data_IF_977204644544
#
_entry.id   IF_977204644544
#
_cell.length_a   1.000
_cell.length_b   1.000
_cell.length_c   1.000
_cell.angle_alpha   90.00
_cell.angle_beta   90.00
_cell.angle_gamma   90.00
#
_symmetry.space_group_name_H-M   'P 1'
#
loop_
_entity.id
_entity.type
_entity.pdbx_description
1 polymer ?
#
# COMPACT_ATOMS: atom_id res chain seq x y z
N UNK A 1 -1.71 7.52 -31.06
CA UNK A 1 -2.37 8.23 -29.87
C UNK A 1 -2.91 6.68 -28.96
N UNK A 2 -2.23 6.56 -27.47
CA UNK A 2 -2.92 5.59 -27.22
C UNK A 2 -4.50 6.20 -26.43
N UNK A 3 -5.36 5.34 -26.97
CA UNK A 3 -6.62 5.54 -26.31
C UNK A 3 -6.82 5.68 -24.37
N UNK A 4 -6.96 6.04 -23.73
CA UNK A 4 -7.04 6.15 -22.37
C UNK A 4 -7.57 4.72 -21.59
N UNK A 5 -6.96 4.20 -20.88
CA UNK A 5 -7.39 2.50 -20.56
C UNK A 5 -8.82 2.90 -19.92
N UNK A 6 -9.46 1.97 -20.73
CA UNK A 6 -11.13 1.93 -19.91
C UNK A 6 -11.55 1.50 -18.90
N UNK A 7 -11.65 1.33 -18.25
CA UNK A 7 -11.70 0.74 -16.73
C UNK A 7 -13.47 0.22 -17.06
N UNK A 8 -14.37 0.38 -17.76
CA UNK A 8 -15.47 -0.40 -18.34
C UNK A 8 -15.17 -1.75 -18.73
N UNK A 9 -14.12 -2.05 -18.98
CA UNK A 9 -13.92 -3.28 -19.75
C UNK A 9 -13.49 -3.92 -18.75
N UNK A 10 -13.12 -4.33 -17.29
CA UNK A 10 -12.81 -4.79 -16.31
C UNK A 10 -13.79 -5.50 -16.22
N UNK A 11 -13.72 -6.96 -16.08
CA UNK A 11 -14.54 -8.17 -15.58
C UNK A 11 -14.35 -8.67 -13.97
N UNK A 12 -15.62 -8.51 -13.74
CA UNK A 12 -15.56 -8.91 -12.09
C UNK A 12 -15.14 -10.02 -11.76
N UNK A 13 -14.46 -9.92 -10.95
CA UNK A 13 -13.34 -11.05 -10.11
C UNK A 13 -14.25 -12.27 -9.62
N UNK A 14 -15.47 -12.09 -9.41
CA UNK A 14 -16.24 -13.51 -8.92
C UNK A 14 -17.73 -13.07 -10.18
N UNK A 15 -17.99 -13.96 -10.66
CA UNK A 15 -19.11 -13.61 -11.51
C UNK A 15 -19.96 -14.25 -10.97
N UNK A 16 -21.52 -13.80 -10.51
CA UNK A 16 -23.11 -14.18 -10.57
C UNK A 16 -23.58 -14.46 -11.67
N UNK A 17 -24.33 -16.08 -11.51
CA UNK A 17 -25.16 -16.29 -12.48
C UNK A 17 -26.62 -17.34 -11.88
N UNK A 18 -27.48 -17.39 -12.58
CA UNK A 18 -28.42 -17.37 -12.09
C UNK A 18 -28.87 -18.65 -11.53
N UNK A 19 -27.28 -19.69 -11.50
CA UNK A 19 -27.38 -20.95 -10.79
C UNK A 19 -26.22 -21.29 -9.37
N UNK A 20 -26.04 -20.17 -8.95
CA UNK A 20 -24.31 -19.93 -8.79
C UNK A 20 -23.33 -18.77 -8.69
N UNK A 21 -22.47 -19.14 -8.15
CA UNK A 21 -21.03 -18.37 -8.56
C UNK A 21 -19.79 -18.82 -8.78
N UNK A 22 -19.14 -18.29 -9.85
CA UNK A 22 -17.45 -18.57 -9.88
C UNK A 22 -16.80 -17.78 -10.46
N UNK A 23 -15.46 -17.60 -9.88
CA UNK A 23 -14.08 -17.32 -9.99
C UNK A 23 -13.72 -17.01 -11.23
N UNK A 24 -12.93 -15.82 -11.32
CA UNK A 24 -12.47 -15.87 -12.78
C UNK A 24 -11.47 -16.91 -13.04
N UNK A 25 -11.12 -17.28 -13.60
CA UNK A 25 -10.21 -17.85 -14.41
C UNK A 25 -8.56 -18.04 -13.99
N UNK A 26 -8.04 -15.99 -13.95
CA UNK A 26 -7.08 -16.12 -13.72
C UNK A 26 -6.80 -16.23 -11.99
N UNK A 27 -7.88 -17.12 -11.15
CA UNK A 27 -7.80 -17.15 -9.59
C UNK A 27 -6.70 -18.40 -9.58
N UNK A 28 -6.74 -18.95 -10.40
CA UNK A 28 -5.96 -20.28 -9.84
C UNK A 28 -4.67 -20.47 -11.08
N UNK A 29 -4.35 -19.00 -11.52
CA UNK A 29 -2.87 -19.02 -12.16
C UNK A 29 -1.85 -18.70 -11.29
N UNK A 30 -0.49 -18.97 -11.37
CA UNK A 30 0.45 -18.27 -10.08
C UNK A 30 0.13 -16.81 -10.71
N UNK A 31 0.63 -15.84 -9.25
CA UNK A 31 0.46 -14.43 -8.99
C UNK A 31 1.82 -14.28 -9.51
N UNK A 32 2.89 -14.89 -9.39
CA UNK A 32 4.84 -14.11 -9.77
C UNK A 32 4.53 -15.32 -11.28
N UNK A 33 5.76 -14.56 -12.12
CA UNK A 33 7.01 -15.55 -13.15
C UNK A 33 8.11 -15.25 -12.64
N UNK A 34 8.79 -16.05 -12.36
CA UNK A 34 8.43 -17.68 -12.07
C UNK A 34 7.43 -18.00 -10.53
N UNK A 35 6.79 -18.77 -10.57
CA UNK A 35 5.78 -19.41 -9.12
C UNK A 35 6.77 -19.22 -7.99
N UNK A 36 5.92 -18.70 -6.72
CA UNK A 36 6.57 -18.62 -5.60
C UNK A 36 5.37 -19.63 -4.37
N UNK A 37 6.47 -20.38 -3.71
CA UNK A 37 5.63 -20.68 -2.51
C UNK A 37 5.33 -19.81 -1.76
N UNK A 38 5.30 -18.84 -1.10
CA UNK A 38 5.43 -17.60 -0.35
C UNK A 38 5.42 -16.16 -0.91
N UNK A 39 4.71 -15.77 -0.06
CA UNK A 39 4.87 -14.08 -0.05
C UNK A 39 4.78 -13.32 0.88
N UNK A 40 5.51 -12.03 0.96
CA UNK A 40 5.28 -11.24 2.70
C UNK A 40 5.00 -9.89 1.84
N UNK A 41 3.26 -9.56 1.62
CA UNK A 41 2.68 -8.36 1.10
C UNK A 41 2.73 -7.16 1.94
N UNK A 42 3.26 -6.01 1.85
CA UNK A 42 3.20 -5.20 2.67
C UNK A 42 2.41 -4.12 1.87
N UNK A 43 1.87 -2.66 2.76
CA UNK A 43 1.64 -1.41 2.05
C UNK A 43 3.01 -0.39 2.32
N UNK A 44 3.42 0.38 0.83
CA UNK A 44 4.10 0.99 0.95
C UNK A 44 4.15 2.37 2.13
N UNK A 45 2.95 2.83 1.76
CA UNK A 45 2.13 3.87 3.20
C UNK A 45 2.36 3.59 4.25
N UNK A 46 2.46 2.02 4.84
CA UNK A 46 2.48 1.52 6.26
C UNK A 46 4.22 1.69 7.03
N UNK A 47 4.87 1.07 5.72
CA UNK A 47 6.17 0.68 5.72
C UNK A 47 7.12 1.94 6.15
N UNK A 48 6.45 3.58 5.45
CA UNK A 48 7.20 4.61 5.15
C UNK A 48 6.93 5.30 6.62
N UNK A 49 5.31 5.34 6.91
CA UNK A 49 4.27 6.27 7.60
C UNK A 49 5.28 7.09 8.84
N UNK A 50 6.31 6.14 9.58
CA UNK A 50 6.90 7.02 10.97
C UNK A 50 8.07 7.65 10.43
N UNK A 51 8.58 7.44 9.19
CA UNK A 51 10.08 8.26 9.25
C UNK A 51 9.13 9.44 8.07
N UNK A 52 7.85 9.28 7.28
CA UNK A 52 7.44 10.71 7.00
C UNK A 52 6.72 11.56 8.14
N UNK A 53 6.17 10.39 8.35
CA UNK A 53 5.38 11.49 9.92
C UNK A 53 6.89 12.21 10.70
N UNK A 54 8.11 11.98 11.16
CA UNK A 54 8.65 12.53 11.92
C UNK A 54 9.50 13.77 10.90
N UNK A 55 9.42 13.49 9.84
CA UNK A 55 10.43 14.55 8.81
C UNK A 55 9.14 15.37 8.60
N UNK A 56 7.79 15.39 8.07
CA UNK A 56 6.70 16.54 8.73
C UNK A 56 7.13 16.99 9.69
N UNK A 57 7.03 16.61 11.26
CA UNK A 57 7.24 17.31 12.03
C UNK A 57 8.35 17.90 12.99
N UNK A 58 9.65 17.63 12.74
CA UNK A 58 10.52 17.58 13.03
C UNK A 58 10.89 19.16 13.23
N UNK A 59 10.20 20.21 12.78
CA UNK A 59 10.60 21.73 12.44
C UNK A 59 8.88 22.10 13.36
N UNK A 60 8.09 21.25 13.63
CA UNK A 60 7.07 21.94 14.44
C UNK A 60 7.07 21.93 15.52
N UNK A 61 7.92 21.64 16.63
CA UNK A 61 8.32 21.94 17.89
C UNK A 61 9.70 21.50 18.50
N UNK A 62 10.68 22.30 19.32
CA UNK A 62 11.61 22.12 19.95
C UNK A 62 11.65 21.50 21.16
N UNK A 63 12.65 20.16 20.97
CA UNK A 63 12.84 19.39 22.40
C UNK A 63 12.84 20.67 23.50
N UNK A 64 13.37 22.27 23.70
CA UNK A 64 14.02 22.15 24.69
C UNK A 64 13.22 23.76 24.99
N UNK A 65 11.87 23.54 24.17
CA UNK A 65 10.96 24.55 24.25
C UNK A 65 10.07 23.87 25.13
N UNK A 66 9.51 24.79 26.62
CA UNK A 66 8.65 24.08 27.55
C UNK A 66 7.20 24.13 26.68
N UNK A 67 6.33 23.46 26.43
CA UNK A 67 5.66 23.07 25.36
C UNK A 67 4.73 22.50 26.25
N UNK A 68 4.87 21.77 27.53
CA UNK A 68 4.04 20.48 28.20
C UNK A 68 2.96 20.74 28.51
N UNK A 69 2.78 22.43 28.74
CA UNK A 69 1.18 22.83 28.71
C UNK A 69 0.07 23.06 27.92
N UNK A 70 0.88 22.20 26.50
CA UNK A 70 -0.25 22.81 25.61
C UNK A 70 -0.38 21.53 24.51
N UNK A 71 -0.18 20.03 25.10
CA UNK A 71 -0.83 19.01 24.58
C UNK A 71 -0.21 19.28 23.13
N UNK A 72 0.11 20.01 22.36
CA UNK A 72 0.47 19.71 20.81
C UNK A 72 1.75 18.84 20.45
N UNK A 73 2.99 19.09 21.06
CA UNK A 73 4.08 18.72 21.14
C UNK A 73 4.72 17.70 22.28
N UNK A 74 5.11 16.39 22.50
CA UNK A 74 5.23 15.80 23.49
C UNK A 74 6.74 14.88 23.01
N UNK A 75 7.71 15.19 23.88
CA UNK A 75 9.19 14.43 23.65
C UNK A 75 8.98 13.56 25.08
N UNK A 76 9.95 12.31 24.83
CA UNK A 76 10.27 11.46 25.54
C UNK A 76 10.63 10.15 25.07
N UNK A 77 10.54 9.16 26.24
CA UNK A 77 11.17 7.88 25.75
C UNK A 77 10.39 7.30 24.83
N UNK A 78 11.21 6.50 23.97
CA UNK A 78 10.48 5.77 22.50
C UNK A 78 10.09 4.54 22.71
N UNK A 79 8.69 4.19 22.84
CA UNK A 79 8.17 2.51 22.87
C UNK A 79 8.94 2.31 21.93
N UNK A 80 9.59 0.34 22.27
CA UNK A 80 10.20 -0.15 21.12
C UNK A 80 11.67 0.44 21.01
N UNK A 81 12.15 0.96 21.25
CA UNK A 81 13.51 1.66 21.32
C UNK A 81 15.03 0.98 20.30
N UNK A 82 15.14 1.13 19.36
CA UNK A 82 16.12 0.50 18.29
C UNK A 82 17.53 1.19 18.38
N UNK A 83 18.12 1.48 18.92
CA UNK A 83 19.61 2.34 18.69
C UNK A 83 20.25 2.36 17.57
N UNK A 84 19.70 1.01 16.74
CA UNK A 84 20.32 1.19 15.33
C UNK A 84 19.64 1.52 14.45
N UNK A 85 18.23 1.92 14.50
CA UNK A 85 17.31 2.87 13.86
C UNK A 85 16.96 3.63 13.90
N UNK A 86 16.71 3.88 15.71
CA UNK A 86 15.82 5.37 15.80
C UNK A 86 16.84 6.25 16.12
N UNK A 87 16.34 7.65 16.18
CA UNK A 87 17.05 8.77 16.67
C UNK A 87 17.69 8.76 17.72
N UNK A 88 18.98 9.61 18.15
CA UNK A 88 19.55 9.41 19.58
C UNK A 88 17.99 10.51 20.49
N UNK A 89 17.77 10.68 21.72
CA UNK A 89 16.55 10.85 22.19
C UNK A 89 17.14 12.65 22.57
N UNK A 90 16.24 13.45 22.84
CA UNK A 90 14.74 13.00 23.23
C UNK A 90 14.22 12.99 22.10
N UNK A 91 13.31 11.39 21.87
CA UNK A 91 12.31 11.25 20.99
C UNK A 91 10.83 12.18 20.89
N UNK A 92 10.70 12.63 19.35
CA UNK A 92 9.12 13.09 19.19
C UNK A 92 8.35 12.05 19.10
N UNK A 93 7.51 12.12 20.56
CA UNK A 93 6.32 10.84 20.41
C UNK A 93 5.01 11.63 20.41
N UNK A 94 4.37 12.72 19.80
CA UNK A 94 3.37 13.13 19.61
C UNK A 94 3.66 14.59 18.84
N UNK A 95 2.76 15.03 18.13
CA UNK A 95 2.80 16.17 17.24
C UNK A 95 1.36 16.80 16.76
N UNK A 96 0.99 17.62 16.57
CA UNK A 96 0.08 18.45 15.54
C UNK A 96 -1.01 17.60 16.15
N UNK A 97 -1.47 17.46 17.64
CA UNK A 97 -2.26 16.16 17.93
C UNK A 97 -2.10 14.89 17.72
N UNK A 98 -1.57 14.27 16.60
CA UNK A 98 -1.45 13.22 15.89
C UNK A 98 -0.43 12.45 16.98
N UNK A 99 -0.51 10.86 16.87
CA UNK A 99 0.55 10.28 17.94
C UNK A 99 1.84 9.85 16.86
N UNK A 100 2.88 9.68 17.01
CA UNK A 100 4.11 9.24 16.52
C UNK A 100 3.53 7.58 16.20
N UNK A 101 3.36 7.32 14.77
CA UNK A 101 2.99 5.99 14.20
C UNK A 101 3.92 4.40 14.70
N UNK A 102 3.95 4.42 15.62
CA UNK A 102 5.33 3.30 15.74
C UNK A 102 4.68 1.87 16.06
N UNK A 103 5.38 0.70 15.39
CA UNK A 103 5.25 0.10 14.77
C UNK A 103 3.83 -0.78 14.12
N UNK A 104 3.31 0.31 13.05
CA UNK A 104 2.73 0.26 11.84
C UNK A 104 3.27 -0.46 10.96
N UNK A 105 4.33 -0.56 10.46
CA UNK A 105 5.37 -0.97 9.31
C UNK A 105 4.64 -2.63 9.71
N UNK A 106 4.80 -3.72 8.94
CA UNK A 106 4.78 -5.26 9.05
C UNK A 106 3.62 -5.70 7.28
N UNK A 107 3.70 -6.70 6.88
CA UNK A 107 3.26 -7.25 6.14
C UNK A 107 2.24 -8.64 6.70
N UNK A 108 1.60 -8.90 5.32
CA UNK A 108 0.76 -10.41 6.01
C UNK A 108 1.51 -11.30 4.65
N UNK A 109 1.71 -12.57 5.72
CA UNK A 109 2.09 -13.66 4.51
C UNK A 109 1.45 -14.61 4.09
N UNK A 110 1.18 -14.51 3.05
CA UNK A 110 0.57 -15.58 2.08
C UNK A 110 1.34 -16.67 1.68
N UNK A 111 0.32 -17.90 1.66
CA UNK A 111 0.84 -18.95 1.47
C UNK A 111 -0.23 -20.14 0.34
N UNK A 112 0.31 -20.54 -0.34
CA UNK A 112 -0.62 -21.50 -1.19
C UNK A 112 -1.83 -22.21 -0.40
N UNK A 113 -2.44 -22.20 -0.67
CA UNK A 113 -3.91 -23.51 0.01
C UNK A 113 -3.21 -25.02 -0.10
N UNK A 114 -4.07 -25.59 0.96
CA UNK A 114 -3.12 -26.45 1.64
C UNK A 114 -3.36 -27.91 0.64
N UNK A 115 -5.02 -27.75 -0.58
CA UNK A 115 -5.16 -28.68 -1.53
C UNK A 115 -4.38 -28.31 -2.23
N UNK A 116 -3.98 -26.79 -2.73
CA UNK A 116 -3.47 -26.54 -3.98
C UNK A 116 -2.12 -26.93 -4.60
N UNK A 117 -1.58 -25.99 -5.84
CA UNK A 117 -0.58 -26.47 -6.80
C UNK A 117 0.81 -26.49 -6.18
N UNK A 118 0.86 -25.92 -4.70
CA UNK A 118 2.55 -25.67 -4.01
C UNK A 118 2.88 -24.55 -4.50
N UNK A 119 2.45 -22.97 -5.28
CA UNK A 119 2.36 -21.97 -5.52
C UNK A 119 1.56 -21.22 -4.97
N UNK A 120 1.68 -19.54 -4.45
CA UNK A 120 0.93 -18.61 -4.44
C UNK A 120 -0.44 -18.41 -5.40
N UNK A 121 -1.46 -18.64 -5.47
CA UNK A 121 -2.36 -18.33 -6.72
C UNK A 121 -2.96 -16.74 -6.54
N UNK A 122 -3.40 -15.87 -7.42
CA UNK A 122 -3.94 -15.24 -7.48
C UNK A 122 -5.15 -15.09 -6.72
N UNK A 123 -5.76 -16.18 -6.13
CA UNK A 123 -6.58 -16.26 -5.28
C UNK A 123 -6.30 -16.46 -3.95
N UNK A 124 -5.56 -17.22 -3.36
CA UNK A 124 -4.78 -17.30 -2.54
C UNK A 124 -4.41 -15.73 -1.69
N UNK A 125 -3.54 -14.67 -2.98
CA UNK A 125 -3.37 -13.50 -2.37
C UNK A 125 -4.64 -13.02 -2.60
N UNK A 126 -5.27 -12.39 -3.32
CA UNK A 126 -6.31 -11.63 -3.32
C UNK A 126 -7.36 -12.09 -1.72
N UNK A 127 -7.82 -13.50 -1.30
CA UNK A 127 -8.42 -13.98 -0.54
C UNK A 127 -7.09 -13.81 1.02
N UNK A 128 -6.07 -13.70 0.99
CA UNK A 128 -5.39 -13.26 2.40
C UNK A 128 -4.98 -11.49 2.42
N UNK A 129 -4.88 -10.68 1.29
CA UNK A 129 -4.89 -9.67 1.51
C UNK A 129 -6.15 -8.51 1.49
N UNK A 130 -7.38 -9.15 0.91
CA UNK A 130 -8.58 -8.31 1.04
C UNK A 130 -8.93 -7.89 2.80
N UNK A 131 -9.27 -9.21 3.52
CA UNK A 131 -9.73 -9.15 5.02
C UNK A 131 -8.36 -8.35 5.82
N UNK A 132 -6.95 -8.34 5.29
CA UNK A 132 -5.99 -7.72 5.96
C UNK A 132 -5.90 -5.87 6.00
N UNK A 133 -6.26 -5.54 4.34
CA UNK A 133 -6.77 -4.58 4.02
C UNK A 133 -7.45 -4.21 4.83
N UNK A 134 -8.82 -4.50 4.76
CA UNK A 134 -10.06 -3.71 5.36
C UNK A 134 -9.74 -3.65 6.77
N UNK A 135 -9.07 -4.60 7.81
CA UNK A 135 -8.70 -4.28 9.27
C UNK A 135 -7.69 -3.39 9.18
N UNK A 136 -6.78 -2.92 8.29
CA UNK A 136 -5.56 -1.79 8.51
C UNK A 136 -6.50 -0.70 7.85
N UNK A 137 -7.43 -1.02 7.19
CA UNK A 137 -7.84 0.68 6.72
C UNK A 137 -7.48 1.94 7.27
N UNK A 138 -7.81 1.79 8.49
CA UNK A 138 -7.49 3.03 9.31
C UNK A 138 -6.59 3.50 9.24
N UNK A 139 -5.25 2.87 9.70
CA UNK A 139 -3.66 3.22 9.47
C UNK A 139 -3.27 3.43 8.38
N UNK A 140 -3.70 2.74 7.04
CA UNK A 140 -3.48 3.22 5.65
C UNK A 140 -3.59 4.76 5.26
N UNK A 141 -5.15 4.75 5.63
CA UNK A 141 -5.85 6.37 5.55
C UNK A 141 -5.03 7.40 6.26
N UNK A 142 -4.37 7.02 7.23
CA UNK A 142 -4.10 7.80 8.44
C UNK A 142 -2.42 8.20 7.47
N UNK A 143 -1.52 6.64 7.02
CA UNK A 143 -0.61 6.80 6.22
C UNK A 143 -0.64 7.66 4.85
N UNK A 144 -1.67 7.30 4.23
CA UNK A 144 -1.45 8.23 3.14
C UNK A 144 -1.85 9.98 3.40
N UNK A 145 -2.38 10.25 4.34
CA UNK A 145 -2.52 11.51 4.92
C UNK A 145 -1.31 12.09 5.76
N UNK A 146 -0.31 12.32 5.07
CA UNK A 146 1.19 12.30 5.22
C UNK A 146 1.32 14.26 5.66
N UNK A 147 0.64 14.57 4.80
CA UNK A 147 0.63 16.27 4.94
C UNK A 147 -0.33 16.98 5.03
N UNK A 148 -1.39 16.16 6.47
CA UNK A 148 -2.67 16.73 6.55
C UNK A 148 -3.61 17.35 5.85
N UNK A 149 -3.38 17.29 4.35
CA UNK A 149 -4.45 17.75 3.29
C UNK A 149 -5.67 16.59 2.04
N UNK A 150 -4.93 15.77 3.12
CA UNK A 150 -6.22 14.23 2.15
C UNK A 150 -7.23 14.41 2.46
N UNK A 151 -8.32 15.06 1.20
CA UNK A 151 -9.77 14.70 1.35
C UNK A 151 -10.76 13.49 2.23
N UNK A 152 -11.68 14.10 2.71
CA UNK A 152 -12.36 12.84 3.56
C UNK A 152 -12.14 11.41 2.79
N UNK A 153 -12.09 10.36 3.30
CA UNK A 153 -11.49 8.70 2.80
C UNK A 153 -12.99 8.57 2.66
N UNK A 154 -14.65 9.01 2.71
CA UNK A 154 -15.40 8.38 2.12
C UNK A 154 -15.92 9.28 0.66
N UNK A 155 -14.45 10.16 0.23
CA UNK A 155 -15.07 10.64 -0.76
C UNK A 155 -13.73 10.41 -1.70
N UNK A 156 -13.07 9.59 -1.37
CA UNK A 156 -11.92 8.52 -2.30
C UNK A 156 -12.51 7.53 -2.96
N UNK A 157 -12.15 7.25 -4.39
CA UNK A 157 -12.43 5.97 -4.67
C UNK A 157 -10.96 5.59 -4.64
N UNK A 158 -10.66 4.65 -3.95
CA UNK A 158 -9.31 3.97 -3.48
C UNK A 158 -9.20 2.74 -4.67
N UNK A 159 -8.38 2.52 -4.96
CA UNK A 159 -7.66 1.15 -5.60
C UNK A 159 -6.44 0.57 -4.74
N UNK A 160 -6.16 -1.03 -4.90
CA UNK A 160 -4.89 -1.24 -4.41
C UNK A 160 -3.73 -1.43 -5.75
N UNK A 161 -2.95 -0.84 -5.83
CA UNK A 161 -1.93 -1.54 -7.03
C UNK A 161 -0.93 -2.22 -7.20
N UNK A 162 -1.23 -3.21 -7.82
CA UNK A 162 -0.03 -4.24 -7.92
C UNK A 162 0.81 -4.39 -8.68
N UNK A 163 1.80 -2.83 -8.45
CA UNK A 163 3.14 -3.25 -8.85
C UNK A 163 3.95 -4.10 -9.09
N UNK A 164 4.25 -4.40 -7.43
CA UNK A 164 4.97 -5.17 -6.96
C UNK A 164 4.31 -6.05 -6.07
N UNK A 165 4.60 -7.53 -6.20
CA UNK A 165 3.26 -8.33 -4.97
C UNK A 165 4.12 -8.61 -3.79
N UNK A 166 5.07 -8.01 -3.38
CA UNK A 166 5.72 -7.77 -1.94
C UNK A 166 5.39 -6.52 -1.12
N UNK A 167 4.93 -5.50 -2.03
CA UNK A 167 4.56 -4.00 -1.97
C UNK A 167 3.53 -3.24 -2.84
N UNK A 168 2.43 -3.43 -2.30
CA UNK A 168 1.00 -2.73 -2.30
C UNK A 168 1.49 -1.21 -2.34
N UNK A 169 0.89 0.09 -3.52
CA UNK A 169 0.49 0.79 -3.00
C UNK A 169 -1.21 0.92 -2.75
N UNK A 170 -1.54 1.91 -2.12
CA UNK A 170 -3.06 2.59 -2.02
C UNK A 170 -3.20 3.53 -2.79
N UNK A 171 -4.21 3.84 -4.08
CA UNK A 171 -3.77 5.11 -4.81
C UNK A 171 -5.64 5.25 -5.27
N UNK A 172 -6.09 6.76 -5.20
CA UNK A 172 -6.94 7.60 -5.94
C UNK A 172 -6.90 6.75 -7.28
N UNK A 173 -8.32 6.24 -7.71
CA UNK A 173 -8.15 5.62 -8.88
C UNK A 173 -8.35 6.89 -10.15
N UNK A 174 -8.23 7.51 -9.56
CA UNK A 174 -7.93 8.87 -11.25
C UNK A 174 -6.58 8.89 -11.47
N UNK A 175 -5.43 9.41 -10.40
CA UNK A 175 -4.46 9.37 -9.91
C UNK A 175 -3.63 7.59 -10.70
N UNK A 176 -4.32 6.57 -10.44
CA UNK A 176 -4.34 5.43 -11.00
C UNK A 176 -4.14 5.17 -12.71
N UNK A 177 -5.36 5.13 -13.18
CA UNK A 177 -5.75 5.45 -14.35
C UNK A 177 -4.83 6.28 -15.07
N UNK A 178 -4.28 7.66 -14.76
CA UNK A 178 -3.29 7.99 -15.35
C UNK A 178 -1.80 7.65 -15.79
N UNK A 179 -1.42 6.33 -14.16
CA UNK A 179 -0.61 5.57 -14.29
C UNK A 179 -0.10 4.92 -15.39
N UNK A 180 -1.47 4.11 -15.12
CA UNK A 180 -1.87 2.41 -16.03
C UNK A 180 -1.59 3.19 -17.43
N UNK A 181 -1.75 4.45 -18.22
CA UNK A 181 -1.56 5.27 -19.43
C UNK A 181 -0.79 5.45 -19.76
N UNK A 182 0.68 5.96 -18.79
CA UNK A 182 1.62 6.51 -19.19
C UNK A 182 2.36 5.06 -19.08
N UNK A 183 2.38 4.04 -18.20
CA UNK A 183 2.85 2.62 -18.38
C UNK A 183 2.79 1.99 -19.41
N UNK A 184 1.81 2.14 -20.28
CA UNK A 184 1.46 1.22 -21.48
C UNK A 184 1.85 2.01 -22.21
N UNK A 185 2.01 3.32 -22.56
CA UNK A 185 2.79 3.80 -23.57
C UNK A 185 4.65 3.78 -23.57
N UNK A 186 4.81 3.82 -22.22
CA UNK A 186 6.33 3.01 -21.72
C UNK A 186 6.48 2.00 -22.66
N UNK A 187 5.41 1.07 -22.36
CA UNK A 187 6.20 -0.56 -22.97
C UNK A 187 5.31 -1.02 -24.73
N UNK A 188 4.86 0.26 -24.79
CA UNK A 188 4.73 0.42 -26.05
C UNK A 188 5.53 0.78 -26.93
N UNK A 189 6.39 1.82 -26.61
CA UNK A 189 7.49 2.28 -26.83
C UNK A 189 8.88 1.23 -27.25
N UNK A 190 9.04 0.42 -25.88
CA UNK A 190 9.87 -0.76 -25.71
C UNK A 190 9.86 -1.66 -27.00
N UNK A 191 8.50 -2.26 -27.29
CA UNK A 191 7.72 -3.24 -28.19
C UNK A 191 8.31 -3.17 -29.45
N UNK A 192 8.14 -1.64 -29.75
CA UNK A 192 8.06 -0.98 -30.95
C UNK A 192 9.64 -1.05 -31.10
N UNK A 193 10.92 -1.04 -30.72
CA UNK A 193 12.19 -1.05 -30.86
C UNK A 193 12.28 -2.40 -30.97
N UNK A 194 11.96 -3.26 -30.39
CA UNK A 194 12.54 -4.64 -30.44
C UNK A 194 11.31 -5.52 -32.26
N UNK A 195 10.18 -4.98 -32.65
CA UNK A 195 9.74 -5.61 -33.80
C UNK A 195 10.13 -4.69 -35.01
N UNK A 196 11.29 -3.69 -35.25
CA UNK A 196 11.61 -2.72 -35.65
C UNK A 196 13.30 -3.24 -36.17
N UNK A 197 13.99 -4.35 -35.29
CA UNK A 197 14.64 -5.05 -35.57
C UNK A 197 15.05 -6.49 -35.99
N UNK A 198 13.89 -6.57 -37.21
CA UNK A 198 13.97 -8.10 -37.86
C UNK A 198 13.87 -7.96 -39.39
#
# INVERSE_FOLDING_TARGET
>A
MATAYNTEVLEPYFQHTDGGGSWHAISHSPLTQPPVSEIVATVDDLEIWESDWIDFHRNHSDPDASYEESGYAKYGDLPGYDPEKDEDPPHLLKCCYTERPRHKEGGVLVTPSASGQGFVTVHDYVTTMHPWLMRNRGDILDAMNRYEDMPDAEHMDLVVDLVTPNCLTVIEKSEWVREVNMRREGWAGIHVVEISAV
#
